data_IF_007196346115
#
_entry.id   IF_007196346115
#
_cell.length_a   1.000
_cell.length_b   1.000
_cell.length_c   1.000
_cell.angle_alpha   90.00
_cell.angle_beta   90.00
_cell.angle_gamma   90.00
#
_symmetry.space_group_name_H-M   'P 1'
#
loop_
_entity.id
_entity.type
_entity.pdbx_description
1 polymer ?
#
# COMPACT_ATOMS: atom_id res chain seq x y z
N UNK A 1 11.53 -27.91 2.53
CA UNK A 1 10.59 -27.88 1.48
C UNK A 1 10.72 -26.41 1.37
N UNK A 2 11.18 -25.64 0.27
CA UNK A 2 11.23 -24.46 -0.13
C UNK A 2 10.21 -23.34 -0.87
N UNK A 3 8.84 -23.46 -0.25
CA UNK A 3 8.15 -22.92 -0.88
C UNK A 3 8.56 -21.29 -1.41
N UNK A 4 8.59 -20.86 -0.75
CA UNK A 4 9.21 -19.29 -0.65
C UNK A 4 10.15 -19.24 -2.14
N UNK A 5 11.03 -20.21 -2.18
CA UNK A 5 12.25 -20.18 -3.22
C UNK A 5 11.35 -20.43 -4.72
N UNK A 6 10.38 -21.62 -4.75
CA UNK A 6 9.69 -21.97 -5.59
C UNK A 6 8.67 -21.02 -6.11
N UNK A 7 8.04 -20.14 -5.25
CA UNK A 7 7.04 -19.16 -5.51
C UNK A 7 7.38 -17.87 -5.85
N UNK A 8 8.94 -17.74 -5.44
CA UNK A 8 9.43 -16.23 -5.93
C UNK A 8 8.75 -15.45 -6.76
N UNK A 9 8.95 -15.90 -8.06
CA UNK A 9 8.57 -14.78 -9.05
C UNK A 9 6.82 -14.56 -8.82
N UNK A 10 5.64 -15.42 -8.43
CA UNK A 10 4.80 -14.84 -8.27
C UNK A 10 4.89 -13.69 -7.33
N UNK A 11 5.56 -14.52 -6.09
CA UNK A 11 5.50 -13.04 -5.09
C UNK A 11 6.31 -11.67 -5.24
N UNK A 12 6.74 -11.79 -6.13
CA UNK A 12 8.01 -10.77 -6.68
C UNK A 12 6.59 -9.91 -7.28
N UNK A 13 5.81 -10.72 -8.77
CA UNK A 13 4.96 -9.66 -9.10
C UNK A 13 3.44 -9.07 -8.22
N UNK A 14 2.97 -10.25 -7.57
CA UNK A 14 2.30 -9.69 -6.17
C UNK A 14 3.10 -8.47 -5.38
N UNK A 15 4.79 -8.63 -5.42
CA UNK A 15 4.97 -7.29 -3.97
C UNK A 15 5.32 -5.93 -5.30
N UNK A 16 5.52 -6.32 -6.82
CA UNK A 16 5.69 -5.52 -7.65
C UNK A 16 4.24 -4.48 -7.70
N UNK A 17 2.94 -5.35 -7.64
CA UNK A 17 1.72 -4.75 -8.36
C UNK A 17 1.54 -3.87 -6.40
N UNK A 18 1.94 -4.22 -5.68
CA UNK A 18 1.39 -3.64 -4.31
C UNK A 18 2.36 -2.22 -3.78
N UNK A 19 3.87 -2.35 -5.26
CA UNK A 19 4.30 -1.21 -4.78
C UNK A 19 3.85 -0.31 -6.08
N UNK A 20 3.21 -0.49 -6.86
CA UNK A 20 2.64 0.07 -7.69
C UNK A 20 1.59 1.09 -7.43
N UNK A 21 0.25 0.00 -6.37
CA UNK A 21 -0.88 0.56 -6.24
C UNK A 21 -0.28 1.61 -4.48
N UNK A 22 1.06 1.20 -3.90
CA UNK A 22 1.38 2.30 -2.66
C UNK A 22 1.55 3.38 -3.37
N UNK A 23 1.97 4.27 -4.37
CA UNK A 23 2.66 5.03 -5.23
C UNK A 23 1.31 5.87 -5.92
N UNK A 24 0.95 5.12 -6.93
CA UNK A 24 -0.13 5.61 -8.08
C UNK A 24 -1.65 5.82 -6.98
N UNK A 25 -1.90 5.10 -6.34
CA UNK A 25 -3.57 5.11 -5.55
C UNK A 25 -3.26 6.49 -4.88
N UNK A 26 -2.02 6.59 -3.81
CA UNK A 26 -1.91 8.03 -3.10
C UNK A 26 -2.04 9.13 -4.39
N UNK A 27 -1.39 9.49 -5.22
CA UNK A 27 -0.73 10.51 -6.10
C UNK A 27 -2.48 10.84 -6.80
N UNK A 28 -2.95 9.61 -6.88
CA UNK A 28 -4.19 10.09 -7.78
C UNK A 28 -5.47 10.70 -6.33
N UNK A 29 -5.67 10.00 -5.95
CA UNK A 29 -6.28 10.59 -4.66
C UNK A 29 -5.84 12.31 -4.04
N UNK A 30 -4.66 12.33 -4.25
CA UNK A 30 -4.27 13.66 -4.18
C UNK A 30 -4.60 14.83 -4.97
N UNK A 31 -4.41 14.01 -6.64
CA UNK A 31 -4.69 15.12 -7.40
C UNK A 31 -6.40 15.30 -7.48
N UNK A 32 -7.35 14.01 -7.42
CA UNK A 32 -8.56 14.24 -7.25
C UNK A 32 -9.14 15.25 -6.61
N UNK A 33 -8.52 15.40 -4.89
CA UNK A 33 -8.85 15.75 -3.92
C UNK A 33 -8.64 17.29 -4.15
N UNK A 34 -7.35 17.79 -4.86
CA UNK A 34 -7.10 19.16 -5.01
C UNK A 34 -8.30 19.60 -5.94
N UNK A 35 -8.39 18.95 -6.94
CA UNK A 35 -9.50 19.27 -7.96
C UNK A 35 -10.95 19.80 -7.27
N UNK A 36 -11.15 18.33 -6.84
CA UNK A 36 -12.58 18.51 -5.97
C UNK A 36 -12.53 19.72 -4.71
N UNK A 37 -11.31 20.21 -3.67
CA UNK A 37 -11.39 21.48 -3.11
C UNK A 37 -11.16 22.95 -4.13
N UNK A 38 -10.24 22.51 -4.72
CA UNK A 38 -10.24 23.44 -5.95
C UNK A 38 -11.72 24.62 -6.87
N UNK A 39 -12.52 23.18 -7.15
CA UNK A 39 -14.05 23.64 -7.51
C UNK A 39 -14.88 24.29 -6.26
N UNK A 40 -14.94 23.87 -5.35
CA UNK A 40 -15.46 24.26 -3.65
C UNK A 40 -15.07 25.88 -3.68
N UNK A 41 -14.24 25.60 -3.52
CA UNK A 41 -13.05 27.21 -2.91
C UNK A 41 -13.55 28.29 -4.17
N UNK A 42 -13.53 28.25 -5.56
CA UNK A 42 -14.25 29.28 -7.12
C UNK A 42 -15.54 29.07 -6.45
N UNK A 43 -16.46 28.42 -5.92
CA UNK A 43 -17.74 28.68 -5.84
C UNK A 43 -18.38 29.39 -4.88
N UNK A 44 -17.29 29.92 -3.77
CA UNK A 44 -17.48 30.42 -2.78
C UNK A 44 -18.41 29.59 -1.52
N UNK A 45 -18.90 28.88 -1.57
CA UNK A 45 -19.65 27.93 -0.97
C UNK A 45 -18.97 27.02 0.14
N UNK A 46 -19.02 27.77 1.36
CA UNK A 46 -18.43 27.33 2.16
C UNK A 46 -19.04 26.13 2.84
N UNK A 47 -20.24 25.41 2.57
CA UNK A 47 -20.12 23.98 2.93
C UNK A 47 -19.92 23.19 1.90
N UNK A 48 -19.82 23.52 0.61
CA UNK A 48 -19.41 22.58 -0.39
C UNK A 48 -17.45 22.38 -0.05
N UNK A 49 -17.38 23.92 0.91
CA UNK A 49 -15.47 23.36 0.57
C UNK A 49 -15.20 23.08 2.03
N UNK A 50 -16.18 22.66 3.21
CA UNK A 50 -16.18 22.34 4.40
C UNK A 50 -16.71 20.80 4.10
N UNK A 51 -17.47 20.22 2.99
CA UNK A 51 -17.55 19.18 2.72
C UNK A 51 -16.38 18.44 2.20
N UNK A 52 -15.96 19.29 0.92
CA UNK A 52 -15.05 18.82 -0.04
C UNK A 52 -13.55 18.61 1.08
N UNK A 53 -13.30 19.43 2.43
CA UNK A 53 -12.14 19.08 3.07
C UNK A 53 -12.31 18.02 3.60
N UNK A 54 -13.86 17.48 4.41
CA UNK A 54 -13.69 16.49 5.34
C UNK A 54 -13.19 14.75 4.01
N UNK A 55 -13.74 14.95 2.43
CA UNK A 55 -13.74 13.93 2.11
C UNK A 55 -11.93 13.89 1.38
N UNK A 56 -11.43 14.93 1.54
CA UNK A 56 -9.75 15.20 1.07
C UNK A 56 -9.23 14.41 2.58
N UNK A 57 -9.49 14.75 3.89
CA UNK A 57 -9.13 14.23 4.99
C UNK A 57 -9.51 12.46 5.05
N UNK A 58 -10.42 11.76 4.39
CA UNK A 58 -10.70 10.57 4.33
C UNK A 58 -9.89 9.86 3.32
N UNK A 59 -9.74 10.99 2.24
CA UNK A 59 -8.60 10.05 0.97
C UNK A 59 -7.13 10.15 1.45
N UNK A 60 -6.86 10.99 2.48
CA UNK A 60 -5.34 11.01 3.38
C UNK A 60 -5.23 9.83 4.09
N UNK A 61 -6.59 9.19 5.06
CA UNK A 61 -6.49 8.56 6.06
C UNK A 61 -6.55 6.89 4.85
N UNK A 62 -7.35 7.07 3.88
CA UNK A 62 -6.99 5.95 3.06
C UNK A 62 -5.69 5.60 2.53
N UNK A 63 -4.92 6.78 2.04
CA UNK A 63 -3.53 7.22 1.64
C UNK A 63 -2.51 6.34 2.81
N UNK A 64 -2.79 6.51 3.68
CA UNK A 64 -1.84 5.89 5.12
C UNK A 64 -2.42 4.36 5.17
N UNK A 65 -3.76 4.19 5.03
CA UNK A 65 -3.86 3.01 5.26
C UNK A 65 -3.52 2.05 4.12
N UNK A 66 -3.56 2.45 2.66
CA UNK A 66 -2.87 1.53 1.86
C UNK A 66 -1.19 1.56 1.95
N UNK A 67 -0.77 2.06 2.87
CA UNK A 67 1.10 1.85 2.99
C UNK A 67 1.30 0.93 4.09
N UNK A 68 0.08 0.86 4.88
CA UNK A 68 0.28 -0.10 5.58
C UNK A 68 0.03 -1.63 5.44
N UNK A 69 -0.30 -1.77 3.91
CA UNK A 69 -0.75 -3.13 3.50
C UNK A 69 0.95 -4.14 3.28
N UNK A 70 1.56 -3.62 2.84
CA UNK A 70 2.82 -4.66 2.52
C UNK A 70 3.60 -4.69 3.81
N UNK A 71 3.62 -3.25 4.78
CA UNK A 71 4.08 -3.41 6.46
C UNK A 71 3.37 -5.50 7.28
N UNK A 72 2.29 -5.01 7.02
CA UNK A 72 1.05 -6.24 7.79
C UNK A 72 1.49 -7.16 7.21
N UNK A 73 1.21 -7.58 5.26
CA UNK A 73 2.06 -8.85 5.21
C UNK A 73 3.24 -9.10 5.50
N UNK A 74 4.64 -7.92 5.44
CA UNK A 74 5.81 -8.40 6.04
C UNK A 74 5.71 -9.29 7.52
N UNK A 75 4.60 -8.32 8.27
CA UNK A 75 4.96 -8.95 9.45
C UNK A 75 3.75 -10.17 9.51
N UNK A 76 3.56 -10.52 8.89
CA UNK A 76 2.30 -12.24 9.15
C UNK A 76 3.15 -13.67 8.58
N UNK A 77 4.15 -12.52 6.93
CA UNK A 77 5.12 -13.76 6.83
C UNK A 77 6.13 -13.92 7.79
N UNK A 78 6.75 -13.01 8.29
CA UNK A 78 7.75 -13.02 9.71
C UNK A 78 7.18 -13.62 10.61
N UNK A 79 6.02 -13.69 11.41
CA UNK A 79 5.69 -14.40 12.29
C UNK A 79 5.09 -15.76 12.13
N UNK A 80 4.60 -16.78 11.59
CA UNK A 80 4.29 -17.60 10.41
C UNK A 80 5.85 -18.39 10.21
N UNK A 81 7.06 -17.31 9.80
CA UNK A 81 8.29 -18.19 9.82
C UNK A 81 8.85 -18.19 11.40
N UNK A 82 8.34 -17.28 12.18
CA UNK A 82 8.85 -18.04 13.90
C UNK A 82 7.95 -18.96 14.44
N UNK A 83 7.27 -19.38 14.17
CA UNK A 83 5.97 -20.32 14.65
C UNK A 83 6.81 -21.38 13.78
N UNK A 84 7.26 -21.98 12.89
CA UNK A 84 8.45 -23.12 12.67
C UNK A 84 9.90 -23.03 12.20
N UNK A 85 10.58 -23.91 12.29
CA UNK A 85 12.16 -24.09 12.02
C UNK A 85 12.44 -24.00 10.46
N UNK A 86 12.21 -22.66 9.74
CA UNK A 86 11.80 -22.60 8.56
C UNK A 86 12.07 -20.74 8.28
N UNK A 87 12.21 -20.02 9.26
CA UNK A 87 12.52 -18.22 9.32
C UNK A 87 12.93 -18.34 7.72
N UNK A 88 14.25 -18.89 7.81
CA UNK A 88 14.78 -18.02 6.32
C UNK A 88 14.00 -18.42 5.17
N UNK A 89 13.05 -19.36 5.03
CA UNK A 89 12.35 -19.88 3.81
C UNK A 89 11.20 -18.44 3.78
N UNK A 90 10.81 -18.38 4.77
CA UNK A 90 9.93 -17.06 5.09
C UNK A 90 10.12 -16.11 5.08
N UNK A 91 11.71 -15.44 4.92
CA UNK A 91 11.79 -14.10 5.34
C UNK A 91 11.99 -13.78 3.23
N UNK A 92 12.49 -14.68 2.64
CA UNK A 92 12.03 -14.63 1.08
C UNK A 92 11.09 -13.99 0.47
N UNK A 93 10.14 -15.19 1.08
CA UNK A 93 8.69 -14.03 0.57
C UNK A 93 8.49 -12.86 1.40
N UNK A 94 8.34 -12.72 2.21
CA UNK A 94 8.17 -11.69 3.20
C UNK A 94 9.35 -10.44 2.46
N UNK A 95 10.61 -10.15 2.13
CA UNK A 95 11.32 -9.44 1.58
C UNK A 95 10.43 -8.95 -0.30
N UNK A 96 9.81 -10.38 -0.96
CA UNK A 96 9.70 -10.35 -2.24
C UNK A 96 8.44 -9.15 -2.31
N UNK A 97 7.29 -9.58 -1.16
CA UNK A 97 6.16 -8.70 -1.29
C UNK A 97 6.57 -7.42 -0.76
N UNK A 98 7.19 -6.95 0.17
CA UNK A 98 7.45 -5.63 1.10
C UNK A 98 8.81 -4.94 0.16
N UNK A 99 9.44 -5.49 -0.52
CA UNK A 99 10.54 -4.68 -1.28
C UNK A 99 10.85 -5.30 -2.67
N UNK A 100 9.64 -5.33 -3.41
CA UNK A 100 10.16 -5.89 -5.04
C UNK A 100 11.14 -5.68 -5.79
N UNK A 101 12.25 -4.42 -5.48
CA UNK A 101 12.89 -3.37 -5.70
C UNK A 101 14.21 -3.92 -6.71
N UNK A 102 14.76 -5.41 -6.34
CA UNK A 102 15.54 -6.01 -6.46
C UNK A 102 14.18 -7.47 -6.99
N UNK A 103 15.14 -8.48 -8.23
CA UNK A 103 14.53 -9.60 -8.18
C UNK A 103 14.82 -10.33 -6.81
N UNK A 104 13.99 -10.10 -5.69
CA UNK A 104 13.94 -11.29 -4.68
C UNK A 104 13.72 -12.88 -5.38
#
# INVERSE_FOLDING_TARGET
MTFCTDARDIFYTIGMFLLVFKIVIPILLIIFGMVDLGKAVIASDDKAVSKAAKSLLNRVIAGICIFFVPLIVSIVFKMVGSFGEVKDQFDVCANCIASPTTKC
#
